data_IF_950922281016
#
_entry.id   IF_950922281016
#
_cell.length_a   1.000
_cell.length_b   1.000
_cell.length_c   1.000
_cell.angle_alpha   90.00
_cell.angle_beta   90.00
_cell.angle_gamma   90.00
#
_symmetry.space_group_name_H-M   'P 1'
#
loop_
_entity.id
_entity.type
_entity.pdbx_description
1 polymer ?
#
# COMPACT_ATOMS: atom_id res chain seq x y z
N UNK A 1 2.94 9.44 52.82
CA UNK A 1 2.02 8.97 52.07
C UNK A 1 1.61 10.35 51.05
N UNK A 2 1.64 10.28 50.07
CA UNK A 2 1.49 11.51 48.86
C UNK A 2 1.28 10.43 47.71
N UNK A 3 -0.05 10.79 46.97
CA UNK A 3 -0.19 9.60 46.20
C UNK A 3 0.12 9.68 44.74
N UNK A 4 0.34 8.63 44.27
CA UNK A 4 0.75 8.16 43.32
C UNK A 4 0.04 8.77 42.13
N UNK A 5 0.23 9.22 40.98
CA UNK A 5 -0.77 10.15 40.10
C UNK A 5 -1.29 8.71 39.17
N UNK A 6 -1.76 8.30 38.89
CA UNK A 6 -2.47 7.17 37.83
C UNK A 6 -2.55 8.53 36.83
N UNK A 7 -1.22 7.91 35.76
CA UNK A 7 -1.55 8.37 34.21
C UNK A 7 -2.46 8.11 33.42
N UNK A 8 -3.08 8.55 33.33
CA UNK A 8 -4.40 7.99 32.40
C UNK A 8 -3.45 7.64 31.25
N UNK A 9 -4.32 6.52 30.20
CA UNK A 9 -3.95 5.96 29.35
C UNK A 9 -3.63 6.70 27.96
N UNK A 10 -2.76 7.99 28.29
CA UNK A 10 -2.22 7.81 26.72
C UNK A 10 -2.90 8.06 25.47
N UNK A 11 -3.46 9.23 25.44
CA UNK A 11 -4.40 9.42 24.23
C UNK A 11 -3.55 9.62 22.90
N UNK A 12 -3.23 8.27 22.17
CA UNK A 12 -1.90 9.17 21.57
C UNK A 12 -2.50 8.11 19.92
N UNK A 13 -2.30 8.50 18.77
CA UNK A 13 -2.73 8.11 17.53
C UNK A 13 -2.38 6.34 17.24
N UNK A 14 -2.79 5.59 16.76
CA UNK A 14 -2.77 4.28 16.99
C UNK A 14 -2.56 3.21 15.68
N UNK A 15 -2.03 2.23 15.42
CA UNK A 15 -1.95 1.44 14.18
C UNK A 15 -3.30 0.63 13.99
N UNK A 16 -4.33 0.98 13.02
CA UNK A 16 -5.41 -0.45 12.89
C UNK A 16 -5.74 -0.80 11.14
N UNK A 17 -6.53 -0.79 11.83
CA UNK A 17 -6.93 -1.54 9.76
C UNK A 17 -8.30 -1.18 9.89
N UNK A 18 -8.53 -0.76 8.42
CA UNK A 18 -10.38 -1.08 7.82
C UNK A 18 -10.81 -2.03 7.99
N UNK A 19 -12.14 -1.97 7.72
CA UNK A 19 -12.81 -3.82 8.16
C UNK A 19 -13.81 -3.49 7.12
N UNK A 20 -14.80 -2.31 7.16
CA UNK A 20 -15.88 -2.16 6.34
C UNK A 20 -15.60 -0.62 5.96
N UNK A 21 -16.80 -0.42 5.11
CA UNK A 21 -17.15 0.77 4.03
C UNK A 21 -18.63 1.05 4.29
N UNK A 22 -18.88 1.93 4.81
CA UNK A 22 -20.16 2.34 4.55
C UNK A 22 -20.32 3.90 4.04
N UNK A 23 -21.05 4.43 2.81
CA UNK A 23 -20.34 5.78 2.00
C UNK A 23 -18.90 6.10 2.70
N UNK A 24 -19.58 7.37 3.27
CA UNK A 24 -17.86 8.53 4.14
C UNK A 24 -17.34 7.60 5.36
N UNK A 25 -18.16 6.63 5.87
CA UNK A 25 -17.49 5.85 7.17
C UNK A 25 -17.34 4.95 7.02
N UNK A 26 -16.23 4.59 7.95
CA UNK A 26 -15.56 3.11 7.86
C UNK A 26 -15.72 2.37 8.88
N UNK A 27 -15.49 1.32 9.43
CA UNK A 27 -15.25 0.41 10.64
C UNK A 27 -13.80 0.08 10.79
N UNK A 28 -13.08 0.66 11.96
CA UNK A 28 -11.93 0.43 12.03
C UNK A 28 -12.03 -0.63 13.20
N UNK A 29 -10.71 -1.52 13.14
CA UNK A 29 -10.29 -1.58 14.51
C UNK A 29 -8.43 -1.22 14.64
N UNK A 30 -8.27 -1.06 16.29
CA UNK A 30 -6.76 -0.63 16.19
C UNK A 30 -6.27 -1.34 17.74
N UNK A 31 -5.00 -1.13 17.74
CA UNK A 31 -3.89 -1.44 18.71
C UNK A 31 -4.45 -0.87 19.76
N UNK A 32 -4.44 -2.14 20.90
CA UNK A 32 -5.07 -1.73 22.48
C UNK A 32 -6.62 -1.46 22.14
N UNK A 33 -7.35 -1.44 21.72
CA UNK A 33 -8.60 -1.50 21.48
C UNK A 33 -9.46 -2.51 22.46
N UNK A 34 -10.01 -1.93 23.54
CA UNK A 34 -10.54 -2.69 24.64
C UNK A 34 -12.09 -2.78 24.33
N UNK A 35 -12.50 -2.78 23.12
CA UNK A 35 -13.95 -3.07 22.66
C UNK A 35 -13.85 -4.35 22.51
N UNK A 36 -14.26 -5.68 22.14
CA UNK A 36 -14.53 -6.32 21.87
C UNK A 36 -15.21 -6.39 20.05
N UNK A 37 -15.84 -4.98 20.19
CA UNK A 37 -16.08 -4.49 18.89
C UNK A 37 -15.63 -3.72 18.01
N UNK A 38 -15.31 -3.78 16.16
CA UNK A 38 -15.05 -2.80 15.50
C UNK A 38 -15.73 -1.11 15.90
N UNK A 39 -15.30 -0.44 15.65
CA UNK A 39 -16.13 0.86 16.40
C UNK A 39 -16.11 1.90 14.85
N UNK A 40 -16.78 2.58 14.41
CA UNK A 40 -17.50 3.51 13.51
C UNK A 40 -16.26 4.81 13.54
N UNK A 41 -15.11 4.95 12.19
CA UNK A 41 -14.46 6.05 12.54
C UNK A 41 -14.70 7.20 11.14
N UNK A 42 -14.79 8.13 11.02
CA UNK A 42 -14.58 9.20 10.28
C UNK A 42 -13.52 9.51 9.07
N UNK A 43 -13.62 9.63 7.86
CA UNK A 43 -11.93 10.03 7.24
C UNK A 43 -11.40 11.13 7.71
N UNK A 44 -10.38 11.17 8.12
CA UNK A 44 -9.45 13.11 8.17
C UNK A 44 -9.50 13.10 7.27
N UNK A 45 -9.43 12.64 5.84
CA UNK A 45 -8.63 13.51 4.67
C UNK A 45 -9.97 12.88 3.60
N UNK A 46 -9.64 13.28 2.32
CA UNK A 46 -10.28 12.80 1.12
C UNK A 46 -9.49 11.59 0.63
N UNK A 47 -10.17 10.40 1.17
CA UNK A 47 -9.91 8.88 0.63
C UNK A 47 -10.65 8.93 -0.60
N UNK A 48 -9.99 8.35 -1.84
CA UNK A 48 -11.02 7.39 -2.62
C UNK A 48 -11.25 6.53 -2.39
N UNK A 49 -12.61 6.24 -2.81
CA UNK A 49 -13.37 4.87 -2.75
C UNK A 49 -11.84 3.36 -2.91
N UNK A 50 -11.10 3.78 -4.03
CA UNK A 50 -10.44 2.38 -4.20
C UNK A 50 -9.19 2.79 -3.12
N UNK A 51 -9.02 3.86 -2.52
CA UNK A 51 -7.96 3.44 -1.43
C UNK A 51 -8.17 2.98 -0.19
N UNK A 52 -9.46 2.99 -0.46
CA UNK A 52 -10.24 2.32 1.11
C UNK A 52 -10.72 0.68 1.00
N UNK A 53 -11.04 0.52 -0.33
CA UNK A 53 -10.88 -0.95 -0.79
C UNK A 53 -9.43 -1.77 -0.98
N UNK A 54 -8.41 -1.05 -1.44
CA UNK A 54 -7.30 -1.45 -1.21
C UNK A 54 -7.09 -1.71 0.01
N UNK A 55 -7.02 -0.80 1.21
CA UNK A 55 -7.03 -0.81 2.18
C UNK A 55 -7.06 -2.42 3.19
N UNK A 56 -8.91 -2.19 2.86
CA UNK A 56 -9.02 -3.58 3.15
C UNK A 56 -8.96 -4.63 2.49
N UNK A 57 -9.20 -4.97 1.22
CA UNK A 57 -8.26 -6.60 0.83
C UNK A 57 -6.86 -6.46 0.99
N UNK A 58 -5.91 -6.03 1.20
CA UNK A 58 -4.81 -5.87 1.81
C UNK A 58 -4.58 -5.29 2.88
N UNK A 59 -5.55 -5.57 3.94
CA UNK A 59 -5.65 -4.98 5.54
C UNK A 59 -4.77 -4.28 6.11
N UNK A 60 -4.49 -3.25 5.26
CA UNK A 60 -3.59 -2.27 5.12
C UNK A 60 -3.56 -1.50 6.26
N UNK A 61 -2.13 -1.27 7.21
CA UNK A 61 -2.09 -0.21 8.36
C UNK A 61 -2.77 0.85 8.28
N UNK A 62 -3.11 1.59 8.79
CA UNK A 62 -3.75 3.12 9.13
C UNK A 62 -3.18 3.26 10.33
N UNK A 63 -3.15 4.57 10.42
CA UNK A 63 -2.91 5.62 11.77
C UNK A 63 -4.19 6.29 11.80
N UNK A 64 -4.65 5.56 12.84
CA UNK A 64 -5.77 6.24 13.99
C UNK A 64 -5.77 7.06 14.75
N UNK A 65 -6.60 8.28 14.18
CA UNK A 65 -6.34 9.29 15.80
C UNK A 65 -7.80 9.54 16.21
N UNK A 66 -8.20 10.45 17.39
CA UNK A 66 -8.98 10.29 18.22
C UNK A 66 -9.62 11.73 18.42
N UNK A 67 -10.90 11.74 17.83
CA UNK A 67 -11.34 13.08 18.00
C UNK A 67 -11.15 13.96 19.62
N UNK A 68 -10.23 14.76 19.52
CA UNK A 68 -9.94 15.34 21.19
C UNK A 68 -9.46 14.46 22.57
N UNK A 69 -9.28 13.60 21.79
CA UNK A 69 -8.53 12.42 21.99
C UNK A 69 -9.58 11.00 22.90
N UNK A 70 -10.62 11.07 22.63
CA UNK A 70 -12.11 10.78 22.69
C UNK A 70 -11.64 8.92 22.26
N UNK A 71 -11.22 7.80 22.33
CA UNK A 71 -11.00 6.79 21.60
C UNK A 71 -12.60 6.14 21.20
N UNK A 72 -13.85 6.88 21.69
CA UNK A 72 -15.27 6.58 21.28
C UNK A 72 -15.39 6.89 19.46
N UNK A 73 -14.55 8.18 19.43
CA UNK A 73 -14.40 8.98 18.29
C UNK A 73 -13.54 8.84 17.34
N UNK A 74 -13.11 7.91 16.73
CA UNK A 74 -12.08 7.26 15.56
C UNK A 74 -11.62 7.67 14.65
N UNK A 75 -10.35 8.40 14.03
CA UNK A 75 -10.54 9.20 12.75
C UNK A 75 -9.15 8.54 12.09
N UNK A 76 -10.02 7.90 10.86
CA UNK A 76 -8.57 7.73 9.48
C UNK A 76 -7.97 8.40 9.76
N UNK A 77 -6.51 8.86 9.98
CA UNK A 77 -5.70 10.05 9.12
C UNK A 77 -4.65 9.41 8.13
N UNK A 78 -3.96 8.59 7.97
CA UNK A 78 -3.60 7.85 6.75
C UNK A 78 -3.55 6.68 7.03
N UNK A 79 -3.76 5.85 5.25
CA UNK A 79 -3.15 4.78 5.04
C UNK A 79 -2.11 4.44 4.60
N UNK A 80 -1.38 3.66 5.50
CA UNK A 80 -0.31 2.98 5.10
C UNK A 80 0.50 2.11 4.05
N UNK A 81 0.94 2.48 2.55
CA UNK A 81 0.92 1.84 1.53
C UNK A 81 2.13 0.77 1.75
N UNK A 82 2.73 0.73 2.91
CA UNK A 82 3.76 -0.14 3.45
C UNK A 82 3.24 -1.08 3.89
N UNK A 83 3.39 -2.35 2.89
CA UNK A 83 3.05 -3.57 3.24
C UNK A 83 4.41 -4.46 4.21
N UNK A 84 4.82 -3.90 5.04
CA UNK A 84 6.29 -4.23 6.01
C UNK A 84 6.30 -5.74 6.86
N UNK A 85 5.08 -6.39 5.92
CA UNK A 85 4.77 -7.52 6.77
C UNK A 85 3.65 -8.60 5.95
N UNK A 86 3.82 -7.88 4.52
CA UNK A 86 3.36 -9.40 4.62
C UNK A 86 4.02 -10.37 3.01
N UNK A 87 3.35 -11.41 2.98
CA UNK A 87 3.88 -12.60 1.63
C UNK A 87 3.58 -12.03 0.09
N UNK A 88 2.30 -11.58 0.29
CA UNK A 88 2.14 -11.18 -1.24
C UNK A 88 1.08 -9.84 -1.10
N UNK A 89 1.37 -9.24 -2.11
CA UNK A 89 0.71 -7.91 -3.30
C UNK A 89 0.05 -8.68 -3.78
N UNK A 90 -1.53 -8.83 -3.77
CA UNK A 90 -2.00 -8.47 -5.40
C UNK A 90 -2.73 -7.71 -5.92
N UNK A 91 -2.49 -6.71 -7.03
CA UNK A 91 -3.06 -5.57 -7.84
C UNK A 91 -3.82 -6.61 -8.75
N UNK A 92 -5.55 -5.90 -8.55
CA UNK A 92 -5.76 -6.60 -9.89
C UNK A 92 -7.25 -5.45 -10.18
N UNK A 93 -7.04 -4.92 -11.34
CA UNK A 93 -7.74 -4.18 -12.01
C UNK A 93 -8.21 -4.70 -13.66
N UNK A 94 -9.40 -4.42 -14.06
CA UNK A 94 -9.63 -4.06 -15.49
C UNK A 94 -8.42 -3.53 -16.67
N UNK A 95 -7.86 -2.36 -16.22
CA UNK A 95 -6.85 -1.42 -16.45
C UNK A 95 -6.06 -1.17 -15.28
N UNK A 96 -4.73 -0.85 -15.94
CA UNK A 96 -3.57 -0.74 -14.54
C UNK A 96 -2.73 -0.02 -15.08
N UNK A 97 -1.73 1.07 -15.06
CA UNK A 97 -1.01 2.02 -15.59
C UNK A 97 -0.45 2.45 -14.17
N UNK A 98 1.05 1.60 -14.73
CA UNK A 98 2.48 1.87 -13.51
C UNK A 98 3.14 2.95 -14.11
N UNK A 99 3.51 3.97 -13.59
CA UNK A 99 4.38 5.10 -14.28
C UNK A 99 5.51 5.42 -13.64
N UNK A 100 5.95 6.18 -13.97
CA UNK A 100 7.80 6.96 -13.28
C UNK A 100 8.31 7.86 -14.20
N UNK A 101 8.49 9.14 -13.44
CA UNK A 101 8.55 10.08 -14.16
C UNK A 101 10.03 10.25 -15.10
N UNK A 102 10.99 8.85 -14.31
CA UNK A 102 12.44 9.49 -14.18
C UNK A 102 12.65 7.79 -14.37
N UNK A 103 12.50 7.05 -13.95
CA UNK A 103 12.49 5.26 -13.71
C UNK A 103 12.04 4.59 -13.24
N UNK A 104 11.61 3.50 -14.08
CA UNK A 104 10.73 2.56 -13.02
C UNK A 104 11.55 1.20 -13.39
N UNK A 105 11.67 0.50 -12.19
CA UNK A 105 12.21 -0.86 -12.02
C UNK A 105 11.59 -2.11 -11.10
N UNK A 106 11.51 -2.95 -11.78
CA UNK A 106 10.48 -3.98 -11.43
C UNK A 106 11.43 -5.05 -11.13
N UNK A 107 11.54 -5.79 -9.89
CA UNK A 107 12.79 -6.92 -9.41
C UNK A 107 12.13 -7.73 -9.09
N UNK A 108 12.59 -9.33 -9.38
CA UNK A 108 12.30 -10.45 -8.80
C UNK A 108 13.53 -11.33 -8.44
N UNK A 109 14.08 -11.58 -7.08
CA UNK A 109 15.83 -11.44 -6.84
C UNK A 109 16.73 -10.40 -7.79
N UNK A 110 17.86 -11.35 -8.24
CA UNK A 110 18.73 -11.01 -9.73
C UNK A 110 17.75 -10.57 -10.92
N UNK A 111 16.94 -11.29 -10.99
CA UNK A 111 16.15 -10.79 -12.45
C UNK A 111 15.40 -9.23 -12.49
N UNK A 112 15.93 -8.37 -13.40
CA UNK A 112 15.39 -7.24 -13.39
C UNK A 112 15.24 -6.60 -14.61
N UNK A 113 13.64 -5.88 -14.80
CA UNK A 113 13.43 -5.05 -16.11
C UNK A 113 13.63 -3.13 -15.14
N UNK A 114 13.86 -3.12 -16.31
CA UNK A 114 14.55 -1.18 -15.59
C UNK A 114 14.03 -0.37 -17.12
N UNK A 115 13.21 0.48 -16.61
CA UNK A 115 12.55 1.63 -18.05
C UNK A 115 13.69 3.09 -17.61
N UNK A 116 13.96 3.62 -18.30
CA UNK A 116 14.51 4.66 -17.88
C UNK A 116 14.21 5.80 -19.18
N UNK A 117 13.58 7.10 -18.38
CA UNK A 117 12.74 7.95 -19.27
C UNK A 117 13.64 9.07 -20.03
N UNK A 118 14.64 9.25 -19.40
CA UNK A 118 15.50 10.22 -19.98
C UNK A 118 16.57 9.62 -21.17
N UNK A 119 16.81 8.46 -21.35
CA UNK A 119 17.32 7.31 -22.40
C UNK A 119 16.47 6.82 -23.25
N UNK A 120 15.10 6.90 -22.88
CA UNK A 120 14.11 6.35 -23.52
C UNK A 120 14.07 4.74 -23.42
N UNK A 121 15.25 4.05 -22.87
CA UNK A 121 15.58 2.60 -22.95
C UNK A 121 14.77 1.60 -21.72
N UNK A 122 14.87 0.42 -22.75
CA UNK A 122 14.33 -0.42 -21.44
C UNK A 122 15.94 -1.78 -21.47
N UNK A 123 16.03 -2.49 -19.94
CA UNK A 123 17.22 -3.03 -19.85
C UNK A 123 16.29 -4.04 -19.00
N UNK A 124 16.97 -5.31 -19.48
CA UNK A 124 16.63 -6.87 -19.02
C UNK A 124 17.73 -7.48 -18.50
N UNK A 125 17.88 -7.60 -16.91
CA UNK A 125 18.86 -8.41 -16.59
C UNK A 125 18.35 -9.79 -15.84
N UNK A 126 18.91 -10.58 -16.40
CA UNK A 126 18.57 -12.13 -15.88
C UNK A 126 19.73 -13.32 -16.25
N UNK A 127 19.80 -14.39 -15.54
CA UNK A 127 20.59 -15.44 -15.84
C UNK A 127 20.61 -16.03 -16.96
N UNK A 128 18.78 -15.81 -17.30
CA UNK A 128 18.89 -16.68 -18.45
C UNK A 128 17.12 -15.94 -18.82
N UNK A 129 17.30 -15.25 -19.94
CA UNK A 129 16.07 -15.00 -21.03
C UNK A 129 15.46 -16.04 -21.89
N UNK A 130 14.19 -15.66 -21.88
CA UNK A 130 13.52 -16.74 -22.65
C UNK A 130 12.73 -15.94 -23.45
N UNK A 131 12.05 -15.91 -24.74
CA UNK A 131 11.39 -15.02 -25.28
C UNK A 131 10.62 -15.85 -26.18
N UNK A 132 9.44 -15.76 -26.04
CA UNK A 132 8.38 -16.95 -27.35
C UNK A 132 7.33 -15.53 -27.65
N UNK A 133 7.26 -15.98 -29.40
CA UNK A 133 5.92 -15.35 -29.81
C UNK A 133 5.14 -16.57 -30.68
N UNK A 134 4.24 -16.54 -31.08
CA UNK A 134 2.65 -17.96 -31.31
C UNK A 134 2.94 -17.42 -32.65
N UNK A 135 3.44 -16.06 -33.79
CA UNK A 135 3.54 -16.20 -34.98
C UNK A 135 4.69 -15.56 -35.36
N UNK A 136 5.29 -14.14 -35.12
CA UNK A 136 6.85 -12.98 -35.41
C UNK A 136 6.85 -12.52 -34.72
N UNK A 137 8.60 -12.44 -33.64
CA UNK A 137 8.88 -11.91 -33.24
C UNK A 137 9.59 -10.72 -34.57
N UNK A 138 9.37 -9.41 -34.37
CA UNK A 138 10.40 -8.63 -35.19
C UNK A 138 11.61 -7.58 -34.61
N UNK A 139 12.75 -7.78 -34.80
CA UNK A 139 13.61 -7.29 -34.43
C UNK A 139 14.37 -6.31 -35.25
N UNK A 140 14.08 -4.76 -35.11
CA UNK A 140 15.03 -4.06 -35.95
C UNK A 140 15.63 -3.13 -35.69
N UNK A 141 16.94 -3.30 -35.27
CA UNK A 141 17.85 -2.70 -34.78
C UNK A 141 19.28 -2.38 -35.54
N UNK A 142 20.11 -1.46 -35.13
CA UNK A 142 21.00 -1.48 -35.51
C UNK A 142 22.31 -1.79 -35.77
N UNK A 143 22.66 -2.81 -34.70
CA UNK A 143 23.08 -3.89 -33.83
C UNK A 143 22.43 -4.59 -32.78
N UNK A 144 22.94 -5.86 -33.64
CA UNK A 144 22.47 -7.21 -32.27
C UNK A 144 23.76 -7.81 -32.23
N UNK A 145 23.72 -8.19 -30.62
CA UNK A 145 25.30 -9.14 -30.04
C UNK A 145 24.84 -10.07 -29.12
N UNK A 146 24.55 -11.12 -29.58
CA UNK A 146 24.56 -12.49 -29.41
C UNK A 146 25.73 -13.03 -28.31
N UNK A 147 25.55 -13.38 -27.18
CA UNK A 147 27.00 -13.65 -26.57
C UNK A 147 26.75 -15.47 -26.36
#
# INVERSE_FOLDING_TARGET
>A
MSEEQVLSPVNHPRIGWIKEMDGSRVKVDFHGNTKRHQTWAVLGRAFSQSDIELAIDNKLDCQIDFFGGDVNLPIVVDIYTSLLERDVLVLRAKKMVIQGDEKLTLRSGDANVTMTAKTGSIKTEAKHINSMAERTQKIQAKKISLN
#
